data_IF_432613641721
#
_entry.id   IF_432613641721
#
_cell.length_a   1.000
_cell.length_b   1.000
_cell.length_c   1.000
_cell.angle_alpha   90.00
_cell.angle_beta   90.00
_cell.angle_gamma   90.00
#
_symmetry.space_group_name_H-M   'P 1'
#
loop_
_entity.id
_entity.type
_entity.pdbx_description
1 polymer ?
#
# COMPACT_ATOMS: atom_id res chain seq x y z
N UNK A 1 -15.06 -0.30 12.64
CA UNK A 1 -14.38 -0.72 13.91
C UNK A 1 -13.31 0.42 14.52
N UNK A 2 -13.44 1.11 15.53
CA UNK A 2 -12.07 2.06 15.53
C UNK A 2 -11.18 1.94 15.28
N UNK A 3 -10.48 0.43 15.59
CA UNK A 3 -9.29 0.61 15.80
C UNK A 3 -8.60 0.41 14.27
N UNK A 4 -9.57 -0.08 13.66
CA UNK A 4 -8.76 -0.20 11.83
C UNK A 4 -8.36 1.20 11.56
N UNK A 5 -9.11 2.49 11.49
CA UNK A 5 -9.29 3.90 11.50
C UNK A 5 -7.58 4.17 12.39
N UNK A 6 -7.34 3.96 13.23
CA UNK A 6 -6.43 4.14 14.40
C UNK A 6 -5.29 3.37 13.77
N UNK A 7 -4.78 2.22 13.23
CA UNK A 7 -4.19 1.37 12.37
C UNK A 7 -3.84 2.43 11.17
N UNK A 8 -4.33 2.35 10.60
CA UNK A 8 -4.11 3.33 9.39
C UNK A 8 -3.74 4.50 9.29
N UNK A 9 -4.25 5.47 10.22
CA UNK A 9 -3.33 6.72 10.96
C UNK A 9 -1.96 5.97 11.04
N UNK A 10 -1.84 5.05 12.31
CA UNK A 10 -0.04 4.91 12.66
C UNK A 10 0.66 4.35 11.37
N UNK A 11 0.11 4.10 10.44
CA UNK A 11 1.02 3.01 9.09
C UNK A 11 1.59 4.71 8.89
N UNK A 12 0.21 5.63 8.25
CA UNK A 12 0.68 6.58 7.61
C UNK A 12 1.46 7.33 8.22
N UNK A 13 1.80 7.66 9.13
CA UNK A 13 2.21 8.49 10.25
C UNK A 13 3.82 7.75 10.65
N UNK A 14 3.77 6.61 10.55
CA UNK A 14 5.51 5.72 10.07
C UNK A 14 5.65 5.86 8.75
N UNK A 15 4.85 5.44 7.31
CA UNK A 15 5.21 6.54 6.43
C UNK A 15 6.06 7.43 6.27
N UNK A 16 5.41 8.59 6.21
CA UNK A 16 5.73 9.83 6.64
C UNK A 16 6.63 10.03 7.59
N UNK A 17 7.01 9.94 8.53
CA UNK A 17 8.55 9.60 8.97
C UNK A 17 9.85 8.94 8.31
N UNK A 18 9.19 8.11 6.98
CA UNK A 18 10.64 7.87 6.45
C UNK A 18 10.73 7.96 4.87
N UNK A 19 9.47 9.21 4.60
CA UNK A 19 9.59 9.85 3.53
C UNK A 19 10.49 11.13 3.74
N UNK A 20 11.39 11.47 2.86
CA UNK A 20 12.25 12.93 2.58
C UNK A 20 11.77 13.72 2.62
N UNK A 21 12.07 14.95 2.88
CA UNK A 21 11.34 16.12 2.56
C UNK A 21 11.47 16.78 1.24
N UNK A 22 10.64 16.56 0.64
CA UNK A 22 11.01 16.95 -1.20
C UNK A 22 11.32 15.47 -1.78
N UNK A 23 10.98 15.95 -3.32
CA UNK A 23 11.22 14.55 -3.95
C UNK A 23 10.06 14.36 -4.63
N UNK A 24 10.28 13.05 -5.68
CA UNK A 24 8.82 12.17 -6.39
C UNK A 24 8.89 11.58 -5.70
N UNK A 25 7.35 11.01 -5.16
CA UNK A 25 6.33 10.05 -5.06
C UNK A 25 5.41 9.13 -5.25
N UNK A 26 5.82 8.11 -5.76
CA UNK A 26 4.34 6.93 -6.18
C UNK A 26 3.90 6.14 -5.19
N UNK A 27 2.60 6.26 -5.34
CA UNK A 27 1.69 6.26 -3.82
C UNK A 27 1.11 4.31 -5.15
N UNK A 28 1.36 2.88 -5.01
CA UNK A 28 0.75 2.02 -5.46
C UNK A 28 -0.53 1.40 -5.01
N UNK A 29 -1.68 1.52 -5.09
CA UNK A 29 -2.68 1.21 -4.80
C UNK A 29 -3.17 2.27 -3.52
N UNK A 30 -3.41 3.30 -4.32
CA UNK A 30 -3.25 4.82 -3.36
C UNK A 30 -4.22 4.98 -2.78
N UNK A 31 -5.12 3.97 -2.86
CA UNK A 31 -7.40 4.25 -2.51
C UNK A 31 -7.48 5.59 -2.71
N UNK A 32 -8.12 5.82 -1.99
CA UNK A 32 -8.52 7.14 -2.08
C UNK A 32 -7.88 8.65 -1.49
N UNK A 33 -7.04 8.42 -1.80
CA UNK A 33 -5.70 9.24 -1.33
C UNK A 33 -4.88 9.83 -0.14
N UNK A 34 -5.81 9.45 0.79
CA UNK A 34 -5.57 9.80 2.28
C UNK A 34 -3.85 9.96 2.27
N UNK A 35 -3.10 8.80 2.09
CA UNK A 35 -1.60 8.93 2.38
C UNK A 35 -0.89 9.85 1.22
N UNK A 36 -1.61 9.92 0.16
CA UNK A 36 -1.19 11.13 -1.29
C UNK A 36 -1.08 12.38 0.06
N UNK A 37 -2.06 12.89 0.07
CA UNK A 37 -2.34 14.12 1.18
C UNK A 37 -1.54 14.60 1.71
N UNK A 38 -1.41 13.75 2.80
CA UNK A 38 -0.32 14.02 4.09
C UNK A 38 0.93 14.47 3.64
N UNK A 39 0.97 13.20 2.76
CA UNK A 39 2.84 13.22 2.35
C UNK A 39 2.63 14.73 1.30
N UNK A 40 1.96 15.36 1.00
CA UNK A 40 1.84 16.43 -0.05
C UNK A 40 2.08 17.83 0.86
N UNK A 41 1.08 17.49 1.70
CA UNK A 41 1.27 18.86 3.05
C UNK A 41 2.00 18.54 3.80
N UNK A 42 2.58 17.47 4.46
CA UNK A 42 3.81 17.48 5.45
C UNK A 42 5.13 17.36 5.00
N UNK A 43 4.90 16.97 3.82
CA UNK A 43 6.86 16.59 3.97
C UNK A 43 7.16 17.17 1.86
N UNK A 44 5.97 18.10 1.56
CA UNK A 44 5.94 18.92 0.48
C UNK A 44 6.65 18.14 -0.94
N UNK A 45 6.17 16.99 -0.67
CA UNK A 45 6.75 15.67 -2.00
C UNK A 45 6.01 15.94 -3.26
N UNK A 46 6.09 16.13 -4.54
CA UNK A 46 4.84 15.86 -5.31
C UNK A 46 4.67 14.05 -5.47
N UNK A 47 3.46 13.87 -5.31
CA UNK A 47 3.14 12.78 -4.69
C UNK A 47 1.71 12.63 -6.60
N UNK A 48 2.40 11.49 -6.70
CA UNK A 48 1.49 10.54 -7.45
C UNK A 48 0.75 9.45 -7.44
N UNK A 49 -0.36 8.81 -7.57
CA UNK A 49 -0.94 8.14 -7.00
C UNK A 49 -0.88 6.99 -8.42
N UNK A 50 -1.37 5.31 -8.08
CA UNK A 50 -1.89 4.51 -9.40
C UNK A 50 -2.86 3.89 -8.26
N UNK A 51 -4.39 3.90 -9.10
CA UNK A 51 -5.57 3.47 -8.39
C UNK A 51 -6.54 2.61 -9.48
N UNK A 52 -6.52 1.05 -9.02
CA UNK A 52 -7.66 0.63 -9.64
C UNK A 52 -9.15 0.81 -9.72
N UNK A 53 -9.18 1.02 -8.64
CA UNK A 53 -10.88 1.54 -8.12
C UNK A 53 -11.39 3.08 -8.69
N UNK A 54 -12.47 3.06 -9.03
CA UNK A 54 -12.63 4.46 -9.82
C UNK A 54 -12.84 5.47 -9.01
N UNK A 55 -13.89 4.33 -7.96
CA UNK A 55 -14.57 5.19 -6.65
C UNK A 55 -13.57 5.98 -5.79
N UNK A 56 -12.12 5.17 -6.07
CA UNK A 56 -11.38 5.71 -5.07
C UNK A 56 -10.65 6.72 -6.00
N UNK A 57 -10.28 6.42 -7.22
CA UNK A 57 -9.71 7.67 -7.86
C UNK A 57 -10.94 9.03 -8.02
N UNK A 58 -12.24 8.80 -8.24
CA UNK A 58 -12.37 10.17 -7.62
C UNK A 58 -12.37 10.45 -6.95
N UNK A 59 -12.86 10.27 -5.56
CA UNK A 59 -12.55 10.68 -3.98
C UNK A 59 -10.98 11.54 -4.00
N UNK A 60 -9.93 11.17 -4.87
CA UNK A 60 -8.14 11.03 -4.67
C UNK A 60 -8.53 12.48 -5.74
N UNK A 61 -9.52 12.87 -6.72
CA UNK A 61 -9.57 13.77 -7.88
C UNK A 61 -9.78 14.73 -6.73
N UNK A 62 -11.19 14.81 -6.03
CA UNK A 62 -12.11 15.78 -5.24
C UNK A 62 -10.99 16.47 -4.63
N UNK A 63 -9.77 15.95 -4.04
CA UNK A 63 -8.83 16.23 -2.92
C UNK A 63 -7.94 16.88 -4.00
N UNK A 64 -7.82 16.93 -4.92
CA UNK A 64 -6.89 18.00 -6.21
C UNK A 64 -5.06 16.82 -5.82
N UNK A 65 -5.50 15.74 -5.72
CA UNK A 65 -4.49 14.88 -6.22
C UNK A 65 -4.44 14.33 -7.56
N UNK A 66 -2.89 14.19 -7.83
CA UNK A 66 -2.38 13.44 -9.11
C UNK A 66 -2.97 12.00 -9.07
N UNK A 67 -3.50 11.36 -9.48
CA UNK A 67 -4.04 9.99 -9.65
C UNK A 67 -4.03 9.31 -11.19
N UNK A 68 -3.39 8.51 -11.56
CA UNK A 68 -3.86 7.82 -12.64
C UNK A 68 -4.53 6.28 -12.36
N UNK A 69 -5.83 6.23 -13.40
CA UNK A 69 -6.97 5.27 -12.85
C UNK A 69 -6.18 4.21 -13.65
N UNK A 70 -5.82 2.87 -13.32
CA UNK A 70 -5.74 1.93 -13.82
C UNK A 70 -4.84 0.83 -12.95
N UNK A 71 -4.31 -0.49 -13.87
CA UNK A 71 -4.01 -1.92 -13.22
C UNK A 71 -2.28 -1.41 -12.82
N UNK A 72 -2.44 -1.55 -11.57
CA UNK A 72 -0.92 -1.24 -11.53
C UNK A 72 0.54 -2.49 -12.26
N UNK A 73 -0.24 -3.49 -12.13
CA UNK A 73 0.41 -4.33 -12.62
C UNK A 73 0.83 -4.34 -14.72
N UNK A 74 0.25 -3.90 -15.09
CA UNK A 74 0.50 -2.90 -16.47
C UNK A 74 0.97 -1.88 -16.33
N UNK A 75 0.35 -0.79 -15.41
CA UNK A 75 0.34 1.06 -15.63
C UNK A 75 1.41 0.96 -15.13
N UNK A 76 2.43 0.20 -14.30
CA UNK A 76 4.14 1.00 -13.95
C UNK A 76 4.95 1.09 -15.36
N UNK A 77 4.62 0.04 -16.46
CA UNK A 77 5.79 0.19 -17.53
C UNK A 77 5.73 1.81 -18.33
N UNK A 78 4.36 2.39 -17.76
CA UNK A 78 4.24 3.74 -18.89
C UNK A 78 4.96 5.05 -17.93
N UNK A 79 6.12 4.49 -16.83
CA UNK A 79 6.50 5.01 -16.15
C UNK A 79 8.26 4.95 -16.75
N UNK A 80 8.99 6.26 -16.79
CA UNK A 80 10.50 6.06 -17.30
C UNK A 80 11.22 5.26 -15.78
N UNK A 81 12.62 4.71 -16.04
CA UNK A 81 13.34 4.13 -15.07
C UNK A 81 13.63 5.78 -14.21
N UNK A 82 13.99 5.40 -13.01
CA UNK A 82 13.86 6.04 -12.10
C UNK A 82 13.10 7.37 -11.68
N UNK A 83 12.15 7.68 -12.20
CA UNK A 83 10.92 8.38 -12.14
C UNK A 83 10.41 8.86 -10.96
N UNK A 84 11.10 8.27 -9.69
CA UNK A 84 10.57 8.75 -8.77
C UNK A 84 11.73 8.25 -7.42
N UNK A 85 11.33 9.01 -6.83
CA UNK A 85 12.59 8.83 -5.60
C UNK A 85 11.94 7.90 -4.42
N UNK A 86 10.87 7.76 -4.29
CA UNK A 86 10.49 6.92 -3.64
C UNK A 86 9.22 6.08 -3.98
N UNK A 87 9.08 4.76 -4.36
CA UNK A 87 7.41 3.95 -4.33
C UNK A 87 7.20 3.09 -3.34
N UNK A 88 6.05 3.44 -3.09
CA UNK A 88 5.46 3.41 -1.64
C UNK A 88 3.89 1.77 -2.06
N UNK A 89 4.22 0.73 -1.51
CA UNK A 89 3.02 -0.56 -1.94
C UNK A 89 2.24 -0.06 -0.09
N UNK A 90 1.72 0.22 0.08
CA UNK A 90 1.31 0.52 1.69
C UNK A 90 -0.68 -0.46 1.29
N UNK A 91 -0.22 -1.38 2.07
CA UNK A 91 -1.34 -2.63 1.87
C UNK A 91 -2.10 -2.83 0.88
N UNK A 92 -1.04 -2.60 -0.25
CA UNK A 92 -1.65 -3.13 -1.64
C UNK A 92 -0.83 -4.69 -2.48
N UNK A 93 0.39 -4.97 -1.61
CA UNK A 93 1.25 -5.95 -2.05
C UNK A 93 0.49 -7.42 -2.12
N UNK A 94 -0.55 -7.28 -0.88
CA UNK A 94 -0.80 -8.61 -0.87
C UNK A 94 -2.27 -9.21 -1.65
N UNK A 95 -2.61 -8.04 -2.13
CA UNK A 95 -4.34 -8.11 -3.23
C UNK A 95 -3.76 -8.20 -4.36
N UNK A 96 -2.00 -8.01 -4.72
CA UNK A 96 -1.79 -8.25 -6.13
C UNK A 96 -2.00 -9.61 -6.93
N UNK A 97 -2.01 -9.69 -8.44
CA UNK A 97 -2.08 -11.18 -8.63
C UNK A 97 -0.36 -11.76 -9.05
N UNK A 98 0.04 -10.94 -9.26
CA UNK A 98 1.85 -10.93 -9.88
C UNK A 98 2.88 -9.59 -8.97
N UNK A 99 2.63 -9.90 -7.36
CA UNK A 99 3.60 -9.13 -6.89
C UNK A 99 4.89 -9.01 -6.96
N UNK A 100 5.58 -10.14 -7.21
CA UNK A 100 7.35 -10.37 -7.92
C UNK A 100 7.55 -9.18 -9.05
N UNK A 101 6.17 -9.39 -10.04
CA UNK A 101 6.48 -8.29 -11.11
C UNK A 101 6.48 -7.13 -11.21
N UNK A 102 5.19 -7.02 -10.26
CA UNK A 102 5.08 -5.37 -9.50
C UNK A 102 6.50 -4.73 -8.66
N UNK A 103 7.00 -5.62 -7.79
CA UNK A 103 8.29 -5.29 -6.91
C UNK A 103 9.28 -4.95 -7.82
N UNK A 104 9.26 -5.53 -8.88
CA UNK A 104 10.33 -5.12 -10.22
C UNK A 104 10.31 -3.92 -10.94
N UNK A 105 9.13 -3.91 -11.07
CA UNK A 105 8.81 -2.59 -11.94
C UNK A 105 8.67 -1.08 -11.04
N UNK A 106 8.23 -1.54 -9.69
CA UNK A 106 8.37 -0.44 -8.49
C UNK A 106 10.05 0.00 -8.28
N UNK A 107 11.31 -0.96 -8.08
CA UNK A 107 12.14 -0.87 -8.26
C UNK A 107 13.24 -0.23 -8.92
N UNK A 108 12.78 -0.65 -10.84
CA UNK A 108 12.62 0.15 -12.30
C UNK A 108 12.48 1.66 -11.97
N UNK A 109 10.85 1.92 -11.65
CA UNK A 109 11.09 3.21 -11.89
C UNK A 109 11.05 4.35 -10.61
N UNK A 110 11.75 3.25 -9.36
CA UNK A 110 12.01 4.13 -8.10
C UNK A 110 13.44 3.65 -7.33
N UNK A 111 13.92 5.09 -6.69
CA UNK A 111 15.24 4.63 -6.57
C UNK A 111 15.46 3.94 -5.06
N UNK A 112 14.04 4.06 -4.19
CA UNK A 112 13.41 3.14 -2.67
C UNK A 112 12.21 2.44 -2.97
N UNK A 113 11.94 1.66 -2.47
CA UNK A 113 10.51 0.94 -2.60
C UNK A 113 10.19 0.54 -1.06
N UNK A 114 9.41 1.15 -0.47
CA UNK A 114 8.74 0.84 0.27
C UNK A 114 7.42 0.08 0.50
N UNK A 115 7.72 -0.63 1.20
CA UNK A 115 6.48 -1.97 1.45
C UNK A 115 6.39 -2.02 2.39
N UNK A 116 4.73 -2.07 2.57
CA UNK A 116 3.84 -1.62 4.20
C UNK A 116 2.98 -3.20 4.05
N UNK A 117 2.72 -4.30 4.68
CA UNK A 117 1.74 -5.50 4.81
C UNK A 117 1.94 -5.54 5.61
N UNK A 118 0.49 -6.35 6.09
CA UNK A 118 0.14 -7.21 7.38
C UNK A 118 1.14 -8.50 7.09
N UNK A 119 1.74 -8.27 8.58
CA UNK A 119 2.30 -9.75 8.47
C UNK A 119 1.96 -10.87 9.05
N UNK A 120 1.55 -11.95 8.39
CA UNK A 120 0.88 -13.50 8.84
C UNK A 120 1.50 -13.92 9.59
N UNK A 121 2.81 -14.01 9.43
CA UNK A 121 3.99 -14.67 10.48
C UNK A 121 4.04 -13.55 11.90
N UNK A 122 3.44 -12.99 12.65
CA UNK A 122 3.09 -12.75 13.43
C UNK A 122 2.51 -13.27 14.63
N UNK A 123 3.31 -13.26 15.52
CA UNK A 123 2.73 -14.31 16.62
C UNK A 123 0.83 -14.43 16.95
N UNK A 124 0.39 -13.32 17.12
CA UNK A 124 -1.16 -13.18 17.41
C UNK A 124 -1.42 -14.16 16.24
N UNK A 125 -1.10 -13.79 15.00
CA UNK A 125 -1.88 -14.33 13.80
C UNK A 125 -1.29 -16.41 14.49
N UNK A 126 -0.29 -16.41 14.39
CA UNK A 126 0.27 -17.66 14.92
C UNK A 126 -0.74 -18.67 15.93
N UNK A 127 -0.33 -17.79 16.70
CA UNK A 127 -1.29 -18.32 17.54
C UNK A 127 -3.06 -18.48 17.45
N UNK A 128 -3.41 -17.79 16.62
CA UNK A 128 -4.53 -18.03 16.84
C UNK A 128 -4.87 -19.43 15.61
N UNK A 129 -4.42 -19.25 14.70
CA UNK A 129 -4.16 -20.83 13.43
C UNK A 129 -3.90 -21.72 14.51
N UNK A 130 -2.72 -21.94 15.29
CA UNK A 130 -2.48 -23.18 15.82
C UNK A 130 -3.23 -23.72 17.27
N UNK A 131 -4.16 -22.83 17.58
CA UNK A 131 -5.07 -22.86 18.58
C UNK A 131 -6.72 -23.07 18.60
N UNK A 132 -6.81 -21.92 17.60
CA UNK A 132 -8.04 -22.24 17.15
C UNK A 132 -8.72 -22.97 16.11
N UNK A 133 -7.25 -23.28 15.01
CA UNK A 133 -7.73 -23.65 13.51
C UNK A 133 -8.43 -23.37 12.72
N UNK A 134 -8.14 -21.97 12.85
CA UNK A 134 -9.12 -21.16 11.68
C UNK A 134 -8.05 -19.91 10.67
N UNK A 135 -8.61 -19.58 10.22
CA UNK A 135 -8.03 -18.26 9.63
C UNK A 135 -7.91 -17.12 10.73
N UNK A 136 -6.43 -16.76 10.88
CA UNK A 136 -6.66 -15.59 11.98
C UNK A 136 -7.63 -14.19 11.94
N UNK A 137 -8.22 -14.01 12.12
CA UNK A 137 -8.71 -12.76 12.48
C UNK A 137 -8.00 -11.60 13.66
N UNK A 138 -7.83 -10.75 13.03
CA UNK A 138 -6.68 -9.55 13.73
C UNK A 138 -6.76 -8.06 13.23
N UNK A 139 -6.47 -7.39 14.15
CA UNK A 139 -6.80 -5.67 13.34
C UNK A 139 -6.50 -5.10 12.20
N UNK A 140 -5.02 -5.87 11.85
CA UNK A 140 -4.65 -6.16 10.79
C UNK A 140 -4.88 -6.59 9.77
N UNK A 141 -5.54 -7.42 9.87
CA UNK A 141 -6.59 -8.73 9.08
C UNK A 141 -7.64 -9.32 9.32
N UNK A 142 -8.86 -8.33 9.39
CA UNK A 142 -10.05 -7.83 9.79
C UNK A 142 -10.80 -8.95 9.16
N UNK A 143 -10.55 -9.41 7.99
CA UNK A 143 -11.92 -10.88 7.07
C UNK A 143 -11.82 -11.70 7.26
N UNK A 144 -12.99 -12.47 7.43
CA UNK A 144 -13.13 -13.82 7.09
C UNK A 144 -12.33 -14.02 6.27
N UNK A 145 -11.88 -15.34 5.58
CA UNK A 145 -11.00 -16.59 4.75
C UNK A 145 -11.64 -16.16 3.71
N UNK A 146 -13.54 -16.21 3.40
CA UNK A 146 -13.95 -16.11 2.49
C UNK A 146 -14.40 -14.84 2.14
N UNK A 147 -14.00 -13.93 2.26
CA UNK A 147 -14.63 -12.52 2.61
C UNK A 147 -13.13 -11.43 2.40
N UNK A 148 -11.77 -11.61 2.14
CA UNK A 148 -10.74 -11.52 2.15
C UNK A 148 -10.36 -10.81 0.79
N UNK A 149 -10.11 -9.81 0.20
CA UNK A 149 -9.34 -8.97 -0.73
C UNK A 149 -7.96 -10.01 -0.79
N UNK A 150 -7.35 -10.24 0.15
CA UNK A 150 -5.51 -10.52 -0.23
C UNK A 150 -5.93 -11.88 -0.96
N UNK A 151 -5.07 -12.24 -2.06
CA UNK A 151 -4.64 -12.79 -2.63
C UNK A 151 -3.29 -13.88 -1.80
N UNK A 152 -2.53 -13.06 -0.97
CA UNK A 152 -1.33 -13.77 -0.80
C UNK A 152 -1.26 -13.54 0.90
N UNK A 153 -0.50 -14.48 1.68
CA UNK A 153 -0.18 -14.03 2.78
C UNK A 153 0.88 -14.33 3.35
N UNK A 154 1.56 -12.80 3.29
CA UNK A 154 2.93 -12.56 3.16
C UNK A 154 3.51 -12.40 4.80
N UNK A 155 4.73 -13.33 4.76
CA UNK A 155 5.25 -12.77 6.27
C UNK A 155 7.52 -12.39 5.96
N UNK A 156 7.26 -11.42 6.12
CA UNK A 156 9.10 -10.60 5.92
C UNK A 156 9.84 -11.78 5.82
N UNK A 157 10.17 -12.66 5.73
CA UNK A 157 11.48 -13.91 5.08
C UNK A 157 10.57 -14.07 3.91
N UNK A 158 9.50 -13.80 3.25
CA UNK A 158 8.82 -14.29 1.74
C UNK A 158 9.85 -13.17 1.17
#
# INVERSE_FOLDING_TARGET
MPDQLENRSAIYEWILKRTASRGRVLDVGCGDGELLSRLAEHRGVEATGIELSQECVIRAVQRGLSVHHGNAEEGLCNYPDGAFDLVILSLAVQELEHPRNVLRECLRVGRRVLVVFPAFGHWRARWQLAFLGRSPVTPSFPHAWHDSPNRHYLTVKD
#
